data_IF_918327399269
#
_entry.id   IF_918327399269
#
_cell.length_a   1.000
_cell.length_b   1.000
_cell.length_c   1.000
_cell.angle_alpha   90.00
_cell.angle_beta   90.00
_cell.angle_gamma   90.00
#
_symmetry.space_group_name_H-M   'P 1'
#
loop_
_entity.id
_entity.type
_entity.pdbx_description
1 polymer ?
#
# COMPACT_ATOMS: atom_id res chain seq x y z
N UNK A 1 -6.30 15.46 0.46
CA UNK A 1 -4.75 16.10 0.29
C UNK A 1 -3.97 15.22 -0.85
N UNK A 2 -3.27 15.94 -1.39
CA UNK A 2 -2.29 14.96 -2.13
C UNK A 2 -1.34 13.93 -1.30
N UNK A 3 -0.34 13.18 -1.80
CA UNK A 3 0.98 12.39 -1.25
C UNK A 3 1.67 13.35 -0.79
N UNK A 4 1.82 14.32 -1.93
CA UNK A 4 3.70 15.18 -1.71
C UNK A 4 3.19 16.14 -0.50
N UNK A 5 1.57 16.69 -0.26
CA UNK A 5 1.36 17.47 1.06
C UNK A 5 1.53 16.49 2.30
N UNK A 6 1.01 15.42 2.23
CA UNK A 6 0.84 14.68 3.10
C UNK A 6 2.93 14.60 3.66
N UNK A 7 3.49 14.21 2.90
CA UNK A 7 4.90 14.25 3.05
C UNK A 7 5.55 15.64 3.86
N UNK A 8 5.00 16.67 3.19
CA UNK A 8 5.52 18.03 3.60
C UNK A 8 5.27 18.18 4.74
N UNK A 9 3.90 17.57 5.04
CA UNK A 9 3.26 17.81 6.99
C UNK A 9 3.79 16.93 7.98
N UNK A 10 4.00 15.89 7.19
CA UNK A 10 4.88 14.91 7.96
C UNK A 10 6.26 15.57 8.47
N UNK A 11 6.94 16.20 7.52
CA UNK A 11 8.45 16.07 7.88
C UNK A 11 8.25 17.93 8.70
N UNK A 12 7.52 18.64 8.09
CA UNK A 12 7.11 19.81 9.30
C UNK A 12 6.60 19.32 10.90
N UNK A 13 5.84 18.10 10.67
CA UNK A 13 6.06 17.81 11.86
C UNK A 13 7.20 16.70 12.98
N UNK A 14 8.29 16.84 12.25
CA UNK A 14 9.21 15.87 12.81
C UNK A 14 9.13 14.94 12.56
N UNK A 15 8.09 13.77 11.64
CA UNK A 15 8.62 12.15 10.84
C UNK A 15 9.59 12.52 10.44
N UNK A 16 9.87 11.16 10.16
CA UNK A 16 10.71 10.53 9.60
C UNK A 16 10.27 9.77 8.14
N UNK A 17 9.11 9.27 9.07
CA UNK A 17 8.55 8.44 7.58
C UNK A 17 7.55 8.52 7.25
N UNK A 18 6.78 8.16 6.04
CA UNK A 18 5.34 8.03 5.94
C UNK A 18 4.99 6.54 5.43
N UNK A 19 3.30 6.51 5.95
CA UNK A 19 2.68 5.41 5.56
C UNK A 19 2.37 5.56 4.55
N UNK A 20 2.04 4.86 2.95
CA UNK A 20 1.21 5.37 1.71
C UNK A 20 0.47 4.45 1.97
N UNK A 21 -1.03 4.43 1.04
CA UNK A 21 -2.16 3.21 0.86
C UNK A 21 -2.13 3.99 -0.58
N UNK A 22 -1.91 3.05 -1.78
CA UNK A 22 -2.18 3.27 -2.99
C UNK A 22 -2.90 2.68 -4.02
N UNK A 23 -3.87 1.80 -2.83
CA UNK A 23 -4.96 1.34 -3.64
C UNK A 23 -6.18 1.23 -2.66
N UNK A 24 -7.50 1.49 -2.66
CA UNK A 24 -8.36 1.34 -2.06
C UNK A 24 -8.59 0.36 -1.50
N UNK A 25 -8.56 -0.01 0.00
CA UNK A 25 -9.02 -1.54 0.77
C UNK A 25 -10.07 -1.60 1.13
N UNK A 26 -10.93 -0.44 1.31
CA UNK A 26 -12.40 -0.40 1.19
C UNK A 26 -13.47 0.84 0.59
N UNK A 27 -14.33 1.20 0.82
CA UNK A 27 -15.48 1.94 0.69
C UNK A 27 -15.30 3.03 1.78
N UNK A 28 -14.81 3.94 1.02
CA UNK A 28 -14.90 5.87 1.99
C UNK A 28 -13.07 5.70 2.60
N UNK A 29 -12.03 4.41 2.23
CA UNK A 29 -10.86 5.07 2.50
C UNK A 29 -10.30 5.69 1.98
N UNK A 30 -9.37 6.11 2.65
CA UNK A 30 -8.32 6.40 1.85
C UNK A 30 -7.27 6.20 0.85
N UNK A 31 -7.20 6.37 -0.49
CA UNK A 31 -5.97 6.07 -1.37
C UNK A 31 -5.76 7.21 -1.53
N UNK A 32 -4.03 7.10 -2.23
CA UNK A 32 -3.32 8.22 -3.07
C UNK A 32 -2.60 7.25 -4.14
N UNK A 33 -3.81 7.29 -5.02
CA UNK A 33 -3.66 6.24 -6.39
C UNK A 33 -2.32 7.25 -6.79
N UNK A 34 -1.10 6.26 -7.36
CA UNK A 34 -0.25 6.83 -8.32
C UNK A 34 -0.32 6.18 -10.00
N UNK A 35 -0.27 6.80 -11.09
CA UNK A 35 -0.04 6.39 -11.96
C UNK A 35 1.44 6.35 -12.53
N UNK A 36 1.74 5.80 -13.38
CA UNK A 36 3.47 5.44 -13.99
C UNK A 36 3.67 6.53 -14.64
N UNK A 37 4.69 6.83 -14.25
CA UNK A 37 4.93 8.41 -14.68
C UNK A 37 4.38 9.05 -14.63
N UNK A 38 3.21 9.58 -14.01
CA UNK A 38 2.06 10.68 -13.33
C UNK A 38 2.64 11.50 -12.44
N UNK A 39 2.33 12.65 -13.07
CA UNK A 39 2.35 13.97 -12.03
C UNK A 39 2.66 13.95 -10.69
N UNK A 40 1.77 13.01 -10.14
CA UNK A 40 1.71 12.89 -8.57
C UNK A 40 2.70 12.34 -8.21
N UNK A 41 3.42 10.92 -8.68
CA UNK A 41 4.46 10.45 -8.94
C UNK A 41 5.99 11.07 -8.93
N UNK A 42 5.96 12.03 -10.13
CA UNK A 42 7.08 12.62 -10.07
C UNK A 42 7.61 13.77 -8.86
N UNK A 43 6.26 14.15 -8.79
CA UNK A 43 5.57 15.60 -7.07
C UNK A 43 6.30 15.03 -5.95
N UNK A 44 6.23 13.39 -5.95
CA UNK A 44 6.41 13.01 -4.81
C UNK A 44 7.69 12.35 -4.82
N UNK A 45 8.35 12.06 -5.81
CA UNK A 45 9.77 11.62 -5.63
C UNK A 45 10.43 13.06 -5.63
N UNK A 46 10.66 14.12 -5.87
CA UNK A 46 11.32 15.27 -5.47
C UNK A 46 10.78 16.02 -3.96
N UNK A 47 9.72 15.25 -3.32
CA UNK A 47 9.61 16.10 -2.58
C UNK A 47 10.07 14.85 -1.16
N UNK A 48 10.80 13.68 -1.60
CA UNK A 48 11.55 12.48 -0.43
C UNK A 48 12.52 12.78 -0.60
N UNK A 49 13.10 13.69 -1.96
CA UNK A 49 14.11 13.59 -2.05
C UNK A 49 14.70 15.52 -1.30
N UNK A 50 13.72 16.25 -1.18
CA UNK A 50 13.94 17.41 -0.30
C UNK A 50 13.90 17.42 0.78
N UNK A 51 12.88 16.82 1.63
CA UNK A 51 12.13 16.84 3.05
C UNK A 51 13.22 15.93 4.02
N UNK A 52 14.07 14.48 2.75
CA UNK A 52 14.52 13.66 4.11
C UNK A 52 13.79 12.68 4.41
N UNK A 53 12.60 12.85 4.31
CA UNK A 53 11.48 11.55 4.89
C UNK A 53 11.27 10.74 3.78
N UNK A 54 11.14 9.19 4.26
CA UNK A 54 11.13 8.13 3.79
C UNK A 54 9.20 7.56 3.36
N UNK A 55 9.10 6.94 2.50
CA UNK A 55 7.91 5.57 2.72
C UNK A 55 8.27 4.54 3.37
N UNK A 56 7.74 4.39 4.80
CA UNK A 56 8.08 3.48 5.71
C UNK A 56 7.31 2.38 5.03
N UNK A 57 5.72 2.47 5.01
CA UNK A 57 5.11 1.56 4.37
C UNK A 57 4.24 1.62 2.99
N UNK A 58 4.24 0.97 1.68
CA UNK A 58 3.33 0.64 1.01
C UNK A 58 2.18 -0.20 1.40
N UNK A 59 0.88 0.47 1.45
CA UNK A 59 0.03 -0.37 1.78
C UNK A 59 -0.67 -0.85 0.33
N UNK A 60 -0.83 -1.86 -0.23
CA UNK A 60 -1.50 -2.27 -1.47
C UNK A 60 -2.69 -2.88 -1.68
N UNK A 61 -2.71 -3.96 -0.73
CA UNK A 61 -4.42 -4.59 -1.29
C UNK A 61 -4.98 -5.51 -0.23
N UNK A 62 -6.05 -5.61 0.14
CA UNK A 62 -6.34 -7.17 0.53
C UNK A 62 -6.54 -8.55 -0.52
N UNK A 63 -5.75 -9.25 -0.18
CA UNK A 63 -5.40 -10.46 -0.69
C UNK A 63 -7.05 -11.47 -0.30
N UNK A 64 -7.38 -11.25 -1.11
CA UNK A 64 -8.84 -12.65 -1.12
C UNK A 64 -8.69 -13.53 -1.95
N UNK A 65 -9.51 -14.55 -2.08
CA UNK A 65 -9.69 -15.78 -3.39
C UNK A 65 -10.22 -15.44 -4.75
N UNK A 66 -10.74 -14.27 -4.86
CA UNK A 66 -10.89 -13.91 -6.09
C UNK A 66 -10.34 -12.43 -6.66
N UNK A 67 -8.80 -11.80 -5.84
CA UNK A 67 -8.21 -11.11 -6.47
C UNK A 67 -7.40 -11.16 -7.70
N UNK A 68 -7.86 -10.06 -8.63
CA UNK A 68 -7.19 -9.69 -9.82
C UNK A 68 -5.98 -9.48 -9.88
N UNK A 69 -4.90 -10.05 -9.92
CA UNK A 69 -3.81 -10.12 -9.82
C UNK A 69 -3.53 -9.15 -11.19
N UNK A 70 -3.66 -9.28 -12.49
CA UNK A 70 -3.31 -8.69 -13.31
C UNK A 70 -3.61 -6.97 -12.77
N UNK A 71 -5.09 -7.22 -12.36
CA UNK A 71 -5.54 -5.45 -12.49
C UNK A 71 -3.90 -4.51 -11.66
N UNK A 72 -3.46 -5.44 -11.10
CA UNK A 72 -2.52 -4.19 -10.05
C UNK A 72 -1.23 -3.72 -10.77
N UNK A 73 -0.87 -4.47 -12.16
CA UNK A 73 0.07 -4.24 -12.98
C UNK A 73 0.60 -2.43 -12.81
N UNK A 74 -0.25 -1.86 -12.81
CA UNK A 74 0.15 -0.44 -13.08
C UNK A 74 0.37 0.01 -11.67
N UNK A 75 -0.40 -0.37 -10.93
CA UNK A 75 0.01 0.07 -9.23
C UNK A 75 1.63 -0.56 -9.11
N UNK A 76 1.91 -1.79 -9.65
CA UNK A 76 2.87 -2.19 -9.31
C UNK A 76 4.08 -1.81 -10.09
N UNK A 77 3.88 -1.42 -11.11
CA UNK A 77 4.85 -0.36 -12.12
C UNK A 77 5.33 1.00 -11.45
N UNK A 78 4.16 1.52 -11.07
CA UNK A 78 4.13 3.16 -10.27
C UNK A 78 5.18 2.99 -8.96
N UNK A 79 5.12 1.48 -8.26
CA UNK A 79 5.97 1.86 -7.07
C UNK A 79 7.24 1.03 -7.49
N UNK A 80 7.52 0.47 -8.54
CA UNK A 80 8.99 -0.09 -9.15
C UNK A 80 9.46 1.40 -9.66
N UNK A 81 8.72 2.62 -10.27
CA UNK A 81 9.86 3.82 -10.50
C UNK A 81 9.51 4.40 -9.33
N UNK A 82 9.72 4.01 -7.99
CA UNK A 82 10.06 4.88 -6.49
C UNK A 82 11.59 4.44 -6.22
N UNK A 83 12.39 5.38 -5.71
CA UNK A 83 13.91 4.36 -5.31
C UNK A 83 13.47 3.53 -4.23
N UNK A 84 14.10 2.63 -4.06
CA UNK A 84 14.06 1.47 -3.06
C UNK A 84 14.56 2.15 -1.68
N UNK A 85 15.09 2.84 -1.77
CA UNK A 85 15.67 3.55 -0.50
C UNK A 85 14.77 4.36 0.54
N UNK A 86 13.65 4.62 -0.54
CA UNK A 86 12.30 5.08 0.14
C UNK A 86 11.11 4.07 0.53
N UNK A 87 11.41 2.83 0.75
CA UNK A 87 10.62 1.38 0.59
C UNK A 87 11.27 0.81 1.73
N UNK A 88 10.57 0.81 2.89
CA UNK A 88 11.14 0.07 3.84
C UNK A 88 10.14 -1.12 3.99
N UNK A 89 8.69 -1.03 3.79
CA UNK A 89 8.00 -2.39 4.00
C UNK A 89 6.56 -2.03 2.68
N UNK A 90 6.61 -3.49 2.40
CA UNK A 90 5.18 -3.77 0.97
C UNK A 90 4.62 -4.67 1.99
N UNK A 91 3.12 -3.86 2.24
CA UNK A 91 2.07 -4.43 3.19
C UNK A 91 1.09 -5.37 2.41
N UNK A 92 0.94 -6.44 1.92
CA UNK A 92 -0.10 -7.45 1.73
C UNK A 92 -1.17 -8.20 2.87
N UNK A 93 -2.51 -7.77 2.72
CA UNK A 93 -3.48 -8.91 4.52
C UNK A 93 -4.27 -9.77 3.37
N UNK A 94 -3.85 -10.70 4.22
CA UNK A 94 -4.59 -12.04 3.28
C UNK A 94 -5.71 -12.63 4.42
N UNK A 95 -6.49 -11.59 5.07
CA UNK A 95 -7.47 -11.45 5.58
C UNK A 95 -8.67 -11.30 4.61
N UNK A 96 -10.07 -11.78 5.39
CA UNK A 96 -11.36 -11.57 4.69
C UNK A 96 -11.97 -10.19 5.15
N UNK A 97 -12.45 -9.34 4.77
CA UNK A 97 -12.78 -8.25 4.80
C UNK A 97 -14.36 -8.39 5.58
N UNK A 98 -14.25 -8.46 6.98
CA UNK A 98 -15.43 -8.15 7.73
C UNK A 98 -16.70 -7.33 7.83
N UNK A 99 -17.62 -7.77 7.97
CA UNK A 99 -18.76 -6.66 8.37
C UNK A 99 -19.47 -6.98 9.68
N UNK A 100 -19.99 -5.46 9.88
CA UNK A 100 -20.74 -5.28 11.17
C UNK A 100 -19.41 -4.86 12.10
N UNK A 101 -19.68 -5.45 13.56
CA UNK A 101 -19.08 -5.68 14.98
C UNK A 101 -18.05 -6.12 14.73
N UNK A 102 -17.52 -6.57 13.50
CA UNK A 102 -16.25 -7.54 13.37
C UNK A 102 -14.71 -6.45 12.97
N UNK A 103 -15.08 -5.75 12.58
CA UNK A 103 -14.13 -4.79 11.75
C UNK A 103 -13.00 -4.26 12.79
N UNK A 104 -13.28 -3.46 13.76
CA UNK A 104 -11.95 -3.51 15.02
C UNK A 104 -11.18 -4.67 15.66
N UNK A 105 -11.98 -5.96 15.70
CA UNK A 105 -11.14 -7.37 15.84
C UNK A 105 -10.27 -7.53 14.77
N UNK A 106 -10.81 -7.67 13.56
CA UNK A 106 -10.24 -7.96 12.14
C UNK A 106 -8.53 -7.00 11.80
N UNK A 107 -8.88 -6.32 12.04
CA UNK A 107 -8.01 -5.14 11.70
C UNK A 107 -6.94 -5.20 12.51
N UNK A 108 -7.11 -5.45 13.87
CA UNK A 108 -5.91 -6.01 14.80
C UNK A 108 -5.44 -7.17 14.96
N UNK A 109 -6.19 -8.09 14.50
CA UNK A 109 -5.20 -9.59 14.58
C UNK A 109 -5.36 -10.63 13.34
N UNK A 110 -6.19 -10.07 12.73
CA UNK A 110 -6.36 -10.82 11.30
C UNK A 110 -5.68 -10.31 9.68
N UNK A 111 -4.83 -8.90 10.05
CA UNK A 111 -4.14 -8.56 9.32
C UNK A 111 -2.77 -9.10 9.30
N UNK A 112 -2.75 -10.44 9.06
CA UNK A 112 -1.46 -11.25 8.96
C UNK A 112 -0.41 -11.64 7.82
N UNK A 113 0.86 -11.68 8.10
CA UNK A 113 1.77 -11.54 6.78
C UNK A 113 1.34 -12.48 5.55
N UNK A 114 1.26 -12.55 4.27
CA UNK A 114 1.18 -13.30 3.15
C UNK A 114 1.29 -14.74 3.61
N UNK A 115 0.48 -15.38 3.75
CA UNK A 115 0.60 -17.23 3.96
C UNK A 115 0.58 -17.55 5.18
N UNK A 116 0.17 -16.69 5.98
CA UNK A 116 0.14 -16.78 7.44
C UNK A 116 -1.31 -16.71 7.89
N UNK A 117 -2.34 -15.93 6.71
CA UNK A 117 -3.71 -16.21 7.63
C UNK A 117 -4.80 -16.85 6.51
N UNK A 118 -5.68 -16.42 6.23
CA UNK A 118 -6.64 -17.41 5.73
C UNK A 118 -7.02 -17.84 4.29
N UNK A 119 -6.40 -17.57 3.44
CA UNK A 119 -5.89 -17.44 2.72
C UNK A 119 -4.56 -18.85 2.18
N UNK A 120 -5.11 -19.76 1.33
CA UNK A 120 -4.44 -20.76 0.89
C UNK A 120 -3.44 -19.97 -0.54
N UNK A 121 -2.18 -19.27 0.18
CA UNK A 121 -1.54 -18.36 -1.01
C UNK A 121 -0.52 -19.54 -1.82
N UNK A 122 -0.07 -20.81 -0.82
CA UNK A 122 0.45 -21.37 -1.74
C UNK A 122 0.16 -22.40 -2.66
N UNK A 123 -1.13 -22.13 -2.48
CA UNK A 123 -1.96 -22.98 -3.75
C UNK A 123 -1.97 -21.76 -5.16
N UNK A 124 -2.41 -20.50 -4.61
CA UNK A 124 -2.57 -19.84 -5.12
C UNK A 124 -1.03 -18.90 -5.94
N UNK A 125 0.22 -19.38 -5.57
CA UNK A 125 0.76 -19.41 -6.71
C UNK A 125 1.16 -20.26 -7.42
N UNK A 126 0.99 -21.42 -7.61
CA UNK A 126 0.93 -22.75 -8.59
C UNK A 126 -0.12 -22.93 -9.70
N UNK A 127 -0.94 -21.74 -9.41
CA UNK A 127 -1.93 -21.79 -10.62
C UNK A 127 -1.58 -20.49 -11.63
N UNK A 128 -0.96 -19.90 -11.29
CA UNK A 128 0.04 -19.35 -12.43
C UNK A 128 0.98 -19.32 -13.38
N UNK A 129 0.98 -20.42 -14.09
CA UNK A 129 1.87 -21.29 -15.29
C UNK A 129 1.49 -20.63 -16.51
#
# INVERSE_FOLDING_TARGET
MTPDALVREAARAGFSSVGLRLHLAMAGGIAYPLAPGGQALRQLKTTFDSEGVVVNEIEFVELTPQVDVAGFASLLESVAQLDRRYIQGVQWCDALAPTGEGIIREAREGRLPPGQGQLPLAGLASTCS
#
